data_IF_037373924901
#
_entry.id   IF_037373924901
#
_cell.length_a   1.000
_cell.length_b   1.000
_cell.length_c   1.000
_cell.angle_alpha   90.00
_cell.angle_beta   90.00
_cell.angle_gamma   90.00
#
_symmetry.space_group_name_H-M   'P 1'
#
loop_
_entity.id
_entity.type
_entity.pdbx_description
1 polymer ?
#
# COMPACT_ATOMS: atom_id res chain seq x y z
N UNK A 1 10.12 -10.88 25.82
CA UNK A 1 9.68 -9.38 25.61
C UNK A 1 10.26 -9.49 24.80
N UNK A 2 9.15 -9.46 23.50
CA UNK A 2 9.43 -9.32 22.49
C UNK A 2 9.44 -7.81 21.55
N UNK A 3 10.48 -7.20 21.45
CA UNK A 3 10.59 -5.74 20.64
C UNK A 3 9.57 -5.68 19.53
N UNK A 4 8.73 -5.19 19.52
CA UNK A 4 7.45 -4.70 18.50
C UNK A 4 8.76 -4.11 17.61
N UNK A 5 9.15 -4.48 16.54
CA UNK A 5 10.51 -3.87 15.24
C UNK A 5 9.19 -2.89 14.78
N UNK A 6 9.65 -1.69 14.76
CA UNK A 6 8.43 0.05 14.74
C UNK A 6 8.68 -0.13 13.07
N UNK A 7 7.58 -0.76 12.84
CA UNK A 7 7.06 -0.79 11.59
C UNK A 7 6.67 0.56 10.78
N UNK A 8 8.01 1.38 10.04
CA UNK A 8 7.69 2.59 9.36
C UNK A 8 6.59 2.41 7.84
N UNK A 9 4.99 2.85 8.94
CA UNK A 9 4.19 3.17 7.85
C UNK A 9 3.95 4.40 7.17
N UNK A 10 3.80 4.84 6.29
CA UNK A 10 3.88 6.51 5.46
C UNK A 10 2.60 6.37 4.58
N UNK A 11 1.32 7.01 4.42
CA UNK A 11 0.51 7.64 4.01
C UNK A 11 0.29 8.73 3.14
N UNK A 12 0.42 8.97 1.72
CA UNK A 12 0.54 9.89 0.71
C UNK A 12 -1.04 9.77 0.40
N UNK A 13 -1.65 11.16 0.31
CA UNK A 13 -2.79 11.27 -0.28
C UNK A 13 -3.14 12.48 -0.92
N UNK A 14 -3.77 12.32 -1.94
CA UNK A 14 -4.31 13.25 -3.29
C UNK A 14 -5.10 14.04 -2.60
N UNK A 15 -4.63 15.33 -3.16
CA UNK A 15 -6.27 16.37 -3.15
C UNK A 15 -7.34 16.38 -3.91
N UNK A 16 -8.78 16.45 -2.92
CA UNK A 16 -9.53 15.74 -4.15
C UNK A 16 -9.92 16.40 -5.36
N UNK A 17 -10.05 15.88 -6.48
CA UNK A 17 -9.68 16.39 -7.73
C UNK A 17 -8.89 16.12 -8.66
N UNK A 18 -7.78 15.53 -7.38
CA UNK A 18 -6.46 15.02 -8.43
C UNK A 18 -6.28 13.90 -8.88
N UNK A 19 -6.21 12.82 -10.02
CA UNK A 19 -6.00 11.52 -10.10
C UNK A 19 -4.15 11.30 -10.42
N UNK A 20 -3.72 10.41 -10.04
CA UNK A 20 -2.60 10.10 -10.67
C UNK A 20 -2.60 8.64 -10.78
N UNK A 21 -1.60 8.37 -11.66
CA UNK A 21 -1.19 7.35 -12.28
C UNK A 21 0.13 6.25 -11.46
N UNK A 22 -0.14 5.30 -11.50
CA UNK A 22 0.70 4.08 -10.72
C UNK A 22 1.25 3.03 -11.87
N UNK A 23 2.42 3.47 -12.11
CA UNK A 23 2.77 2.21 -13.17
C UNK A 23 3.55 1.28 -12.23
N UNK A 24 3.42 -0.04 -12.46
CA UNK A 24 3.86 -1.22 -11.77
C UNK A 24 4.71 -2.11 -12.37
N UNK A 25 5.78 -2.10 -12.29
CA UNK A 25 7.42 -2.98 -12.97
C UNK A 25 7.78 -3.91 -12.26
N UNK A 26 8.11 -5.16 -13.15
CA UNK A 26 8.45 -6.28 -12.54
C UNK A 26 7.37 -7.21 -11.90
N UNK A 27 7.95 -8.63 -11.48
CA UNK A 27 6.94 -9.68 -11.10
C UNK A 27 5.82 -9.40 -9.99
N UNK A 28 4.74 -10.03 -9.79
CA UNK A 28 4.23 -9.56 -8.99
C UNK A 28 4.11 -11.03 -7.93
N UNK A 29 5.51 -10.42 -7.04
CA UNK A 29 6.09 -11.56 -5.92
C UNK A 29 5.37 -11.43 -4.89
N UNK A 30 4.58 -10.43 -4.70
CA UNK A 30 3.91 -10.07 -2.88
C UNK A 30 2.62 -9.52 -3.34
N UNK A 31 1.83 -9.62 -2.37
CA UNK A 31 0.46 -9.02 -2.18
C UNK A 31 -0.06 -7.60 -2.44
N UNK A 32 1.28 -7.00 -1.97
CA UNK A 32 1.02 -5.27 -2.17
C UNK A 32 1.01 -5.14 -3.43
N UNK A 33 2.04 -5.72 -4.43
CA UNK A 33 2.38 -5.50 -6.09
C UNK A 33 0.90 -5.76 -6.57
N UNK A 34 0.62 -6.73 -6.45
CA UNK A 34 -0.64 -7.85 -7.21
C UNK A 34 -1.92 -7.12 -6.78
N UNK A 35 -1.92 -6.69 -5.61
CA UNK A 35 -3.26 -5.32 -5.17
C UNK A 35 -2.92 -3.88 -6.10
N UNK A 36 -1.80 -3.24 -5.81
CA UNK A 36 -1.03 -1.99 -6.54
C UNK A 36 -1.46 -2.12 -8.50
N UNK A 37 -1.20 -3.48 -8.55
CA UNK A 37 -1.21 -3.76 -10.10
C UNK A 37 -2.76 -3.44 -10.65
N UNK A 38 -3.57 -4.50 -9.68
CA UNK A 38 -4.89 -4.40 -9.99
C UNK A 38 -5.49 -2.84 -10.20
N UNK A 39 -4.92 -2.04 -9.46
CA UNK A 39 -5.47 -0.73 -8.77
C UNK A 39 -5.12 0.22 -10.55
N UNK A 40 -3.51 0.26 -10.89
CA UNK A 40 -2.89 1.03 -11.58
C UNK A 40 -4.03 0.99 -12.90
N UNK A 41 -5.04 0.34 -13.09
CA UNK A 41 -6.09 0.57 -14.08
C UNK A 41 -7.01 0.98 -13.85
N UNK A 42 -7.24 1.50 -12.16
CA UNK A 42 -8.35 2.51 -11.71
C UNK A 42 -8.25 3.67 -11.95
N UNK A 43 -9.01 4.49 -12.32
CA UNK A 43 -9.03 6.16 -12.57
C UNK A 43 -9.20 6.80 -11.10
N UNK A 44 -9.43 5.94 -10.03
CA UNK A 44 -9.76 6.38 -8.74
C UNK A 44 -8.54 6.45 -8.17
N UNK A 45 -7.47 6.50 -7.67
CA UNK A 45 -6.75 6.72 -6.88
C UNK A 45 -6.52 8.22 -5.63
N UNK A 46 -6.55 8.05 -4.71
CA UNK A 46 -6.70 9.13 -3.67
C UNK A 46 -5.31 8.16 -2.49
N UNK A 47 -4.93 7.52 -2.52
CA UNK A 47 -3.82 7.09 -1.60
C UNK A 47 -3.18 6.10 -1.64
N UNK A 48 -1.70 6.40 -1.36
CA UNK A 48 -0.22 5.56 -1.36
C UNK A 48 -0.23 4.86 0.09
N UNK A 49 -0.28 3.58 0.64
CA UNK A 49 0.40 3.00 1.58
C UNK A 49 2.13 2.79 1.37
N UNK A 50 3.25 3.25 2.23
CA UNK A 50 4.52 2.87 1.80
C UNK A 50 4.42 2.33 3.62
N UNK A 51 4.88 0.60 3.78
CA UNK A 51 5.31 0.07 4.44
C UNK A 51 7.11 -0.58 4.30
N UNK A 52 7.73 0.35 4.87
CA UNK A 52 9.08 -0.01 5.31
C UNK A 52 9.43 -0.44 6.21
N UNK A 53 10.74 -1.49 5.78
CA UNK A 53 11.10 -2.34 7.17
C UNK A 53 10.12 -3.77 7.63
N UNK A 54 9.34 -4.22 6.29
CA UNK A 54 8.32 -5.22 6.30
C UNK A 54 9.03 -6.19 5.53
N UNK A 55 9.18 -7.20 5.81
CA UNK A 55 9.07 -8.65 4.81
C UNK A 55 7.90 -8.12 4.31
N UNK A 56 8.12 -8.51 2.22
CA UNK A 56 7.01 -8.43 1.67
C UNK A 56 5.90 -9.32 1.98
N UNK A 57 4.80 -8.82 2.07
CA UNK A 57 3.54 -10.13 2.41
C UNK A 57 3.14 -11.08 1.09
N UNK A 58 3.36 -12.20 1.22
CA UNK A 58 3.38 -13.58 0.51
C UNK A 58 1.96 -13.34 -0.22
N UNK A 59 1.82 -13.93 -1.51
CA UNK A 59 0.79 -13.43 -2.41
C UNK A 59 -0.29 -13.94 -1.86
N UNK A 60 -0.81 -14.58 -0.94
CA UNK A 60 -2.08 -15.14 -0.65
C UNK A 60 -2.28 -14.51 0.65
N UNK A 61 -1.64 -13.54 1.12
CA UNK A 61 -1.76 -12.68 2.57
C UNK A 61 -2.81 -11.37 1.83
N UNK A 62 -3.40 -11.74 0.84
CA UNK A 62 -4.61 -10.71 0.11
C UNK A 62 -5.59 -9.82 1.41
N UNK A 63 -5.88 -10.74 2.20
CA UNK A 63 -6.66 -10.35 3.08
C UNK A 63 -5.73 -9.09 4.12
N UNK A 64 -4.59 -9.64 4.47
CA UNK A 64 -4.08 -8.88 5.51
C UNK A 64 -3.65 -7.19 4.65
N UNK A 65 -3.16 -7.33 3.35
CA UNK A 65 -3.38 -6.09 2.09
C UNK A 65 -4.17 -5.23 2.64
N UNK A 66 -5.86 -5.94 1.77
CA UNK A 66 -7.07 -5.42 1.86
C UNK A 66 -7.48 -4.59 3.33
N UNK A 67 -6.96 -5.10 4.72
CA UNK A 67 -7.05 -4.75 5.76
C UNK A 67 -6.83 -3.40 5.91
N UNK A 68 -5.44 -3.35 5.42
CA UNK A 68 -4.36 -2.27 5.59
C UNK A 68 -4.90 -0.88 4.65
N UNK A 69 -5.38 -1.25 3.68
CA UNK A 69 -5.49 -0.27 2.50
C UNK A 69 -7.28 0.14 3.09
N UNK A 70 -7.59 -0.96 3.21
CA UNK A 70 -9.27 -0.34 3.80
C UNK A 70 -9.50 0.65 4.95
N UNK A 71 -8.16 0.20 6.08
CA UNK A 71 -8.21 1.13 7.64
C UNK A 71 -7.44 3.06 6.61
N UNK A 72 -6.31 2.37 5.83
CA UNK A 72 -6.29 3.86 5.17
C UNK A 72 -7.10 4.83 4.10
N UNK A 73 -7.63 3.63 3.47
CA UNK A 73 -9.34 4.53 3.05
C UNK A 73 -10.17 5.11 4.39
N UNK A 74 -10.50 4.76 4.88
CA UNK A 74 -11.52 5.15 6.49
C UNK A 74 -10.64 6.32 6.60
N UNK A 75 -9.18 6.49 6.95
CA UNK A 75 -8.55 7.60 7.74
C UNK A 75 -8.68 8.78 6.72
N UNK A 76 -8.36 8.63 5.52
CA UNK A 76 -8.06 9.14 3.94
C UNK A 76 -9.47 10.23 4.03
N UNK A 77 -10.81 9.14 3.93
CA UNK A 77 -12.01 9.68 3.66
C UNK A 77 -12.32 10.66 5.15
N UNK A 78 -12.79 9.85 6.12
CA UNK A 78 -12.94 11.09 7.25
C UNK A 78 -12.09 12.14 7.68
N UNK A 79 -10.87 12.30 7.18
CA UNK A 79 -10.06 13.57 7.54
C UNK A 79 -10.48 14.52 6.24
N UNK A 80 -11.33 14.59 4.95
CA UNK A 80 -11.67 15.04 4.11
C UNK A 80 -12.84 14.88 3.45
N UNK A 81 -13.67 14.39 3.80
CA UNK A 81 -15.18 14.92 3.98
C UNK A 81 -15.23 13.94 2.27
N UNK A 82 -14.51 13.23 1.95
CA UNK A 82 -14.98 12.57 0.75
C UNK A 82 -14.77 10.92 0.78
N UNK A 83 -15.66 10.41 0.35
CA UNK A 83 -15.55 9.04 0.11
C UNK A 83 -14.49 8.20 -0.49
N UNK A 84 -14.04 7.50 0.07
CA UNK A 84 -12.47 6.77 -0.26
C UNK A 84 -12.85 5.24 0.35
N UNK A 85 -13.18 4.22 -1.04
CA UNK A 85 -12.66 2.94 -0.61
C UNK A 85 -11.62 2.37 -0.50
N UNK A 86 -11.60 1.13 -0.66
CA UNK A 86 -9.74 0.01 -0.60
C UNK A 86 -9.54 0.16 -1.74
N UNK A 87 -10.61 0.15 -3.09
CA UNK A 87 -10.14 0.69 -4.53
C UNK A 87 -9.62 1.42 -4.67
N UNK A 88 -9.44 2.72 -3.88
CA UNK A 88 -8.48 3.79 -4.41
C UNK A 88 -7.46 4.26 -3.46
N UNK A 89 -6.98 3.05 -2.91
CA UNK A 89 -5.66 2.84 -1.96
C UNK A 89 -4.77 2.16 -2.92
N UNK A 90 -3.59 2.47 -3.37
CA UNK A 90 -2.61 1.67 -3.49
C UNK A 90 -1.75 1.71 -2.11
N UNK A 91 -1.23 0.30 -2.18
CA UNK A 91 0.35 -0.31 -1.06
C UNK A 91 1.76 -0.84 -1.79
N UNK A 92 2.82 -0.30 -1.06
CA UNK A 92 3.76 -0.87 -1.67
C UNK A 92 4.81 -1.22 -0.34
N UNK A 93 5.07 -2.32 -0.53
CA UNK A 93 6.28 -2.51 0.23
C UNK A 93 7.88 -2.45 0.36
N UNK A 94 8.75 -1.74 0.68
CA UNK A 94 10.40 -1.00 0.69
C UNK A 94 10.78 -1.89 1.80
N UNK A 95 11.52 -2.78 1.11
CA UNK A 95 12.35 -3.89 1.99
C UNK A 95 13.18 -2.95 2.86
N UNK A 96 13.96 -3.55 3.76
CA UNK A 96 14.72 -2.53 4.96
C UNK A 96 16.08 -2.79 3.31
N UNK A 97 17.26 -1.83 3.20
CA UNK A 97 18.35 -2.46 2.36
C UNK A 97 19.44 -2.76 3.36
N UNK A 98 19.09 -3.10 4.40
CA UNK A 98 19.85 -4.21 4.97
C UNK A 98 19.22 -5.55 4.63
N UNK A 99 18.38 -5.82 4.01
CA UNK A 99 17.77 -7.50 3.39
C UNK A 99 17.99 -7.74 1.64
N UNK A 100 18.83 -7.11 1.38
CA UNK A 100 19.18 -7.30 0.00
C UNK A 100 21.06 -8.29 0.57
N UNK A 101 21.18 -9.21 1.45
CA UNK A 101 21.84 -10.29 1.45
C UNK A 101 21.48 -11.34 1.15
N UNK A 102 22.47 -11.78 -0.01
CA UNK A 102 22.66 -13.47 -0.35
C UNK A 102 21.50 -13.84 -1.30
N UNK A 103 21.82 -13.42 -3.03
CA UNK A 103 22.38 -14.24 -4.13
C UNK A 103 23.33 -15.44 -4.59
#
# INVERSE_FOLDING_TARGET
MTELESVDVRLLSLRPGTTARIDVAGPDRSAELAWTRQKAHSRSLRAIVVTAGCPSIPEHGFDVVHRIVESAAKFVGGSRGTEVGPIDVAICGVADPGEVAEH
#
